data_IF_319759375865
#
_entry.id   IF_319759375865
#
_cell.length_a   1.000
_cell.length_b   1.000
_cell.length_c   1.000
_cell.angle_alpha   90.00
_cell.angle_beta   90.00
_cell.angle_gamma   90.00
#
_symmetry.space_group_name_H-M   'P 1'
#
loop_
_entity.id
_entity.type
_entity.pdbx_description
1 polymer ?
#
# COMPACT_ATOMS: atom_id res chain seq x y z
N UNK A 1 3.57 37.67 -5.76
CA UNK A 1 3.86 36.98 -4.43
C UNK A 1 2.10 36.06 -3.59
N UNK A 2 2.32 35.11 -3.74
CA UNK A 2 1.31 34.59 -3.03
C UNK A 2 1.95 32.75 -3.32
N UNK A 3 2.50 32.24 -2.18
CA UNK A 3 2.93 31.02 -2.28
C UNK A 3 1.91 29.83 -1.79
N UNK A 4 1.40 29.51 -2.93
CA UNK A 4 -0.04 28.22 -2.73
C UNK A 4 0.35 27.20 -1.85
N UNK A 5 1.29 27.33 -1.31
CA UNK A 5 1.87 25.74 -0.09
C UNK A 5 1.71 26.16 1.39
N UNK A 6 0.57 26.02 1.51
CA UNK A 6 0.02 25.81 2.92
C UNK A 6 0.72 24.23 3.45
N UNK A 7 1.45 24.42 4.23
CA UNK A 7 1.98 23.16 4.44
C UNK A 7 0.94 22.45 5.29
N UNK A 8 0.32 20.97 4.44
CA UNK A 8 -0.63 20.44 5.58
C UNK A 8 0.00 19.96 7.12
N UNK A 9 -0.64 20.50 7.95
CA UNK A 9 0.00 20.58 9.45
C UNK A 9 -0.36 19.32 10.00
N UNK A 10 0.31 18.39 10.85
CA UNK A 10 -0.37 17.41 11.57
C UNK A 10 -1.68 17.48 11.86
N UNK A 11 -2.28 18.30 12.48
CA UNK A 11 -3.72 18.65 12.94
C UNK A 11 -4.85 18.37 11.49
N UNK A 12 -4.29 18.74 10.67
CA UNK A 12 -5.27 18.71 9.44
C UNK A 12 -5.30 17.60 8.52
N UNK A 13 -3.67 16.83 8.93
CA UNK A 13 -3.81 15.20 8.31
C UNK A 13 -5.20 14.44 9.21
N UNK A 14 -4.94 14.84 10.50
CA UNK A 14 -5.94 14.15 11.60
C UNK A 14 -7.28 14.46 11.44
N UNK A 15 -7.25 15.18 11.02
CA UNK A 15 -9.29 15.79 10.59
C UNK A 15 -9.31 15.61 9.67
N UNK A 16 -8.66 14.64 8.17
CA UNK A 16 -9.15 13.85 6.96
C UNK A 16 -9.63 12.90 7.23
N UNK A 17 -10.21 12.73 5.92
CA UNK A 17 -10.90 11.28 5.90
C UNK A 17 -9.84 10.43 4.89
N UNK A 18 -9.83 9.53 5.20
CA UNK A 18 -8.84 8.22 4.39
C UNK A 18 -8.90 8.05 3.14
N UNK A 19 -8.98 8.18 2.08
CA UNK A 19 -9.46 7.69 0.85
C UNK A 19 -9.11 5.82 0.95
N UNK A 20 -9.58 5.63 0.25
CA UNK A 20 -9.97 3.94 -0.15
C UNK A 20 -8.39 3.22 -0.95
N UNK A 21 -7.45 4.10 -0.65
CA UNK A 21 -6.66 3.31 -0.99
C UNK A 21 -5.63 3.16 0.86
N UNK A 22 -5.97 4.19 1.32
CA UNK A 22 -5.32 4.04 3.11
C UNK A 22 -6.19 2.72 3.78
N UNK A 23 -7.19 2.79 3.28
CA UNK A 23 -8.22 1.70 3.27
C UNK A 23 -7.65 0.08 3.37
N UNK A 24 -7.57 0.11 2.02
CA UNK A 24 -6.77 -1.08 1.61
C UNK A 24 -5.88 -1.24 2.00
N UNK A 25 -4.91 -0.44 2.61
CA UNK A 25 -3.75 -0.49 2.83
C UNK A 25 -3.95 -0.79 4.60
N UNK A 26 -4.71 -0.45 5.18
CA UNK A 26 -5.47 -0.49 6.43
C UNK A 26 -5.76 -1.95 6.50
N UNK A 27 -6.71 -2.33 5.88
CA UNK A 27 -7.56 -3.64 5.86
C UNK A 27 -6.19 -4.78 5.71
N UNK A 28 -4.87 -5.14 5.22
CA UNK A 28 -3.69 -5.69 4.60
C UNK A 28 -3.02 -6.07 6.18
N UNK A 29 -3.57 -5.32 7.26
CA UNK A 29 -2.81 -5.09 8.50
C UNK A 29 -3.56 -5.53 9.73
N UNK A 30 -4.78 -5.76 9.62
CA UNK A 30 -5.25 -6.30 10.66
C UNK A 30 -5.91 -7.69 10.08
N UNK A 31 -6.38 -8.31 10.99
CA UNK A 31 -7.14 -9.61 10.87
C UNK A 31 -8.41 -9.24 10.56
N UNK A 32 -9.55 -10.39 10.20
CA UNK A 32 -11.26 -9.90 10.15
C UNK A 32 -11.51 -9.58 11.55
N UNK A 33 -11.10 -10.26 12.27
CA UNK A 33 -11.78 -10.20 14.09
C UNK A 33 -10.94 -8.83 14.58
N UNK A 34 -10.13 -8.03 14.05
CA UNK A 34 -9.08 -6.87 14.68
C UNK A 34 -9.72 -5.47 13.77
N UNK A 35 -10.77 -6.31 12.69
CA UNK A 35 -11.31 -5.23 11.83
C UNK A 35 -12.68 -4.64 12.03
N UNK A 36 -13.13 -5.94 12.91
CA UNK A 36 -14.69 -6.12 13.44
C UNK A 36 -14.70 -5.07 14.59
N UNK A 37 -13.40 -5.43 15.80
CA UNK A 37 -13.10 -4.28 16.93
C UNK A 37 -13.10 -3.20 16.25
N UNK A 38 -12.29 -2.68 15.11
CA UNK A 38 -12.52 -1.48 14.71
C UNK A 38 -13.26 -0.85 14.52
N UNK A 39 -14.29 -1.56 13.57
CA UNK A 39 -15.47 -1.08 13.25
C UNK A 39 -16.42 -0.86 14.82
N UNK A 40 -16.89 -1.88 15.24
CA UNK A 40 -17.30 -1.21 16.27
C UNK A 40 -17.30 0.14 17.03
N UNK A 41 -15.52 0.16 16.96
CA UNK A 41 -15.62 1.34 18.05
C UNK A 41 -15.39 2.73 16.89
N UNK A 42 -15.43 2.45 15.84
CA UNK A 42 -15.60 3.49 14.88
C UNK A 42 -17.39 4.04 14.21
N UNK A 43 -18.11 2.56 15.18
CA UNK A 43 -19.51 3.17 15.23
C UNK A 43 -20.44 2.27 14.04
N UNK A 44 -19.39 0.91 13.95
CA UNK A 44 -20.67 0.32 13.20
C UNK A 44 -21.04 -0.84 14.36
N UNK A 45 -22.65 -1.21 13.97
CA UNK A 45 -23.28 -2.19 14.62
C UNK A 45 -22.72 -3.19 14.13
N UNK A 46 -22.62 -4.44 15.50
CA UNK A 46 -22.51 -5.49 15.59
C UNK A 46 -23.18 -6.50 14.09
N UNK A 47 -24.54 -5.89 13.94
CA UNK A 47 -25.20 -6.46 12.87
C UNK A 47 -24.89 -6.13 11.48
N UNK A 48 -24.62 -4.39 11.51
CA UNK A 48 -23.74 -4.37 9.82
C UNK A 48 -22.21 -5.35 9.77
N UNK A 49 -21.54 -5.19 10.93
CA UNK A 49 -20.83 -5.85 10.67
C UNK A 49 -20.50 -7.40 10.03
N UNK A 50 -21.80 -7.85 10.99
CA UNK A 50 -21.89 -9.29 10.57
C UNK A 50 -22.55 -9.38 8.91
N UNK A 51 -23.22 -8.58 8.56
CA UNK A 51 -23.72 -8.34 7.41
C UNK A 51 -22.79 -8.27 6.52
N UNK A 52 -21.73 -7.66 6.56
CA UNK A 52 -20.61 -7.74 5.70
C UNK A 52 -19.50 -8.77 5.17
N UNK A 53 -19.73 -9.63 6.59
CA UNK A 53 -18.87 -10.82 6.86
C UNK A 53 -19.54 -11.77 5.95
N UNK A 54 -20.43 -11.92 6.00
CA UNK A 54 -21.53 -13.32 5.50
C UNK A 54 -21.52 -12.57 3.71
N UNK A 55 -21.95 -11.44 3.45
CA UNK A 55 -22.24 -11.08 2.19
C UNK A 55 -20.66 -11.07 0.85
N UNK A 56 -20.02 -10.31 1.64
CA UNK A 56 -18.17 -10.01 0.80
C UNK A 56 -17.32 -10.99 0.62
N UNK A 57 -16.77 -10.93 -0.56
CA UNK A 57 -15.54 -11.59 -0.35
C UNK A 57 -14.57 -11.75 1.13
N UNK A 58 -14.49 -13.45 1.58
CA UNK A 58 -13.36 -13.09 2.94
C UNK A 58 -12.15 -12.35 2.80
N UNK A 59 -11.41 -12.09 1.01
CA UNK A 59 -10.68 -11.14 0.83
C UNK A 59 -10.30 -9.63 0.93
N UNK A 60 -11.63 -9.73 0.65
CA UNK A 60 -11.88 -8.18 0.73
C UNK A 60 -13.00 -7.56 1.64
N UNK A 61 -13.89 -8.24 2.82
CA UNK A 61 -14.11 -8.22 3.84
C UNK A 61 -13.42 -6.71 4.91
N UNK A 62 -12.30 -7.35 5.07
CA UNK A 62 -11.47 -6.57 5.81
C UNK A 62 -11.46 -4.98 5.69
N UNK A 63 -10.99 -4.85 4.43
CA UNK A 63 -11.40 -3.14 3.54
C UNK A 63 -12.97 -2.95 3.38
N UNK A 64 -14.05 -3.58 3.20
CA UNK A 64 -15.65 -3.67 3.14
C UNK A 64 -15.59 -3.09 4.34
N UNK A 65 -15.59 -3.11 5.24
CA UNK A 65 -16.20 -2.63 6.80
C UNK A 65 -15.20 -1.56 7.17
N UNK A 66 -14.11 -1.54 6.73
CA UNK A 66 -13.42 -0.14 7.21
C UNK A 66 -13.86 0.82 6.10
N UNK A 67 -14.31 0.48 4.64
CA UNK A 67 -14.88 1.63 4.06
C UNK A 67 -16.73 2.12 4.64
N UNK A 68 -17.32 1.32 4.94
CA UNK A 68 -18.49 1.14 5.60
C UNK A 68 -18.30 2.32 6.70
N UNK A 69 -17.32 2.10 7.92
CA UNK A 69 -17.07 3.02 8.80
C UNK A 69 -16.98 4.55 8.11
N UNK A 70 -16.20 4.12 7.05
CA UNK A 70 -15.44 5.79 6.45
C UNK A 70 -16.83 6.64 6.20
N UNK A 71 -17.97 5.58 5.25
CA UNK A 71 -19.03 6.15 4.56
C UNK A 71 -20.14 6.67 4.84
N UNK A 72 -20.33 5.79 5.81
CA UNK A 72 -21.87 6.02 6.99
C UNK A 72 -21.24 7.10 8.36
N UNK A 73 -19.88 7.20 8.69
CA UNK A 73 -20.07 7.77 10.16
C UNK A 73 -18.47 9.14 9.87
N UNK A 74 -18.52 9.30 8.72
CA UNK A 74 -17.23 10.33 8.24
C UNK A 74 -16.06 10.40 9.44
N UNK A 75 -15.48 9.09 9.33
CA UNK A 75 -14.46 8.77 10.53
C UNK A 75 -13.10 9.35 9.82
N UNK A 76 -12.36 9.92 10.78
CA UNK A 76 -11.19 10.57 10.29
C UNK A 76 -10.24 10.05 10.75
N UNK A 77 -8.83 10.17 9.54
CA UNK A 77 -7.65 9.53 10.88
C UNK A 77 -7.34 9.58 12.20
N UNK A 78 -7.73 10.57 12.74
CA UNK A 78 -8.03 10.41 14.68
C UNK A 78 -8.64 9.40 14.78
N UNK A 79 -9.80 9.42 14.36
CA UNK A 79 -10.47 8.26 15.07
C UNK A 79 -10.81 7.02 14.83
N UNK A 80 -9.77 6.31 13.71
CA UNK A 80 -9.16 5.21 13.48
C UNK A 80 -7.82 5.22 14.15
N UNK A 81 -7.22 6.50 14.58
CA UNK A 81 -6.07 5.86 15.46
C UNK A 81 -6.29 5.40 17.22
N UNK A 82 -8.03 5.77 17.34
CA UNK A 82 -8.14 6.00 18.60
C UNK A 82 -8.58 4.52 18.72
N UNK A 83 -9.37 3.76 17.31
CA UNK A 83 -9.54 2.74 17.73
C UNK A 83 -9.03 1.49 17.51
N UNK A 84 -7.59 2.06 16.95
CA UNK A 84 -6.02 1.37 16.76
C UNK A 84 -5.67 1.10 17.76
N UNK A 85 -5.89 2.14 19.08
CA UNK A 85 -4.79 2.39 20.63
C UNK A 85 -5.95 1.54 21.37
N UNK A 86 -7.53 1.16 21.09
CA UNK A 86 -8.03 0.53 21.84
C UNK A 86 -8.19 -1.24 21.88
N UNK A 87 -7.69 -1.35 20.67
CA UNK A 87 -7.67 -3.19 19.77
C UNK A 87 -6.10 -3.31 20.62
N UNK A 88 -5.37 -2.60 21.20
CA UNK A 88 -4.49 -2.94 22.15
C UNK A 88 -3.16 -3.00 21.14
N UNK A 89 -3.19 -2.63 19.61
CA UNK A 89 -1.78 -2.39 18.94
C UNK A 89 -1.52 -0.82 18.78
N UNK A 90 -0.51 -0.88 20.08
CA UNK A 90 0.63 0.68 20.20
C UNK A 90 1.23 0.61 19.23
N UNK A 91 1.03 1.78 18.08
CA UNK A 91 1.93 2.58 17.60
C UNK A 91 1.53 3.56 16.46
N UNK A 92 1.09 4.79 16.35
CA UNK A 92 1.41 5.65 15.84
C UNK A 92 1.84 5.64 14.30
N UNK A 93 3.04 4.65 14.47
CA UNK A 93 3.79 4.35 12.92
C UNK A 93 2.62 3.54 12.30
N UNK A 94 1.64 3.46 12.25
CA UNK A 94 0.81 2.14 11.03
C UNK A 94 0.22 3.46 11.19
N UNK A 95 -0.51 4.18 11.36
CA UNK A 95 -1.29 5.55 10.62
C UNK A 95 0.00 6.26 9.81
N UNK A 96 1.52 6.32 10.81
CA UNK A 96 2.61 7.08 9.40
C UNK A 96 2.88 6.22 8.17
N UNK A 97 2.67 5.21 8.42
CA UNK A 97 3.32 3.97 6.92
C UNK A 97 1.82 4.01 6.23
N UNK A 98 0.55 4.38 6.15
CA UNK A 98 -0.35 4.36 5.75
C UNK A 98 0.14 5.83 4.66
N UNK A 99 0.82 6.81 5.69
CA UNK A 99 0.47 8.05 4.77
C UNK A 99 2.32 8.80 4.20
N UNK A 100 2.92 7.55 4.60
CA UNK A 100 4.65 8.05 4.44
C UNK A 100 4.70 7.26 3.19
N UNK A 101 4.25 8.01 2.00
CA UNK A 101 5.14 7.60 0.18
C UNK A 101 5.55 9.11 0.56
N UNK A 102 6.56 9.40 0.18
CA UNK A 102 7.00 10.87 -0.07
C UNK A 102 6.38 11.29 -1.24
N UNK A 103 5.58 12.35 -1.67
CA UNK A 103 5.34 12.75 -2.39
C UNK A 103 6.61 12.70 -3.73
N UNK A 104 6.39 11.58 -4.76
CA UNK A 104 7.31 11.47 -6.19
C UNK A 104 6.10 12.53 -6.52
N UNK A 105 6.20 13.38 -7.76
CA UNK A 105 5.44 14.44 -8.04
C UNK A 105 5.13 13.64 -9.77
N UNK A 106 4.27 12.77 -9.71
CA UNK A 106 4.21 11.70 -10.80
C UNK A 106 3.18 12.37 -11.38
N UNK A 107 2.51 13.42 -11.20
CA UNK A 107 1.41 13.88 -11.64
C UNK A 107 2.30 14.90 -12.15
N UNK A 108 3.45 15.67 -12.31
CA UNK A 108 3.53 16.61 -13.18
C UNK A 108 4.45 16.04 -14.09
N UNK A 109 4.74 14.98 -14.15
CA UNK A 109 5.24 14.32 -15.62
C UNK A 109 4.65 12.97 -15.72
N UNK A 110 3.03 12.65 -16.39
CA UNK A 110 2.19 11.23 -16.31
C UNK A 110 3.15 10.79 -17.72
N UNK A 111 3.55 11.06 -18.53
CA UNK A 111 3.92 10.40 -19.82
C UNK A 111 5.12 10.00 -19.53
N UNK A 112 6.00 10.21 -18.79
CA UNK A 112 7.19 9.41 -17.79
C UNK A 112 6.48 7.67 -17.31
N UNK A 113 5.45 8.78 -16.34
CA UNK A 113 5.35 7.21 -15.07
C UNK A 113 4.12 6.52 -16.02
N UNK A 114 3.10 6.99 -16.63
CA UNK A 114 2.17 6.02 -16.86
C UNK A 114 2.29 5.01 -18.10
N UNK A 115 3.76 4.43 -18.35
CA UNK A 115 4.15 3.80 -19.46
C UNK A 115 4.76 2.37 -18.25
N UNK A 116 4.15 1.56 -19.41
CA UNK A 116 4.45 0.14 -19.39
C UNK A 116 5.74 -0.45 -18.91
N UNK A 117 6.02 -0.42 -17.68
CA UNK A 117 7.45 -0.88 -17.90
C UNK A 117 7.99 -2.31 -18.42
N UNK A 118 9.49 -1.59 -19.16
CA UNK A 118 10.04 -2.55 -20.25
C UNK A 118 11.36 -3.64 -20.17
N UNK A 119 10.98 -4.47 -20.30
CA UNK A 119 12.81 -5.45 -19.64
C UNK A 119 13.72 -4.94 -19.25
N UNK A 120 14.46 -3.50 -19.61
CA UNK A 120 15.35 -2.73 -19.53
C UNK A 120 15.05 -1.95 -18.56
N UNK A 121 13.67 -1.69 -18.10
CA UNK A 121 13.80 -0.94 -17.02
C UNK A 121 13.17 -2.05 -15.98
N UNK A 122 12.65 -3.37 -15.90
CA UNK A 122 12.80 -4.16 -14.93
C UNK A 122 14.20 -4.85 -14.49
N UNK A 123 15.54 -4.76 -15.62
CA UNK A 123 16.70 -4.80 -15.30
C UNK A 123 17.61 -4.17 -14.49
N UNK A 124 17.19 -2.80 -14.83
CA UNK A 124 17.60 -1.39 -13.57
C UNK A 124 16.98 -1.47 -12.02
N UNK A 125 16.18 -1.80 -12.27
CA UNK A 125 15.16 -1.73 -10.76
C UNK A 125 15.23 -2.72 -10.03
N UNK A 126 15.48 -4.04 -10.61
CA UNK A 126 15.36 -4.92 -9.57
C UNK A 126 16.76 -5.42 -8.61
N UNK A 127 17.94 -4.99 -8.78
CA UNK A 127 18.61 -4.53 -8.12
C UNK A 127 18.62 -3.59 -6.63
N UNK A 128 18.01 -2.98 -6.98
CA UNK A 128 17.83 -1.37 -5.99
C UNK A 128 16.47 -1.98 -5.14
N UNK A 129 15.87 -3.24 -5.70
CA UNK A 129 14.82 -3.77 -4.27
C UNK A 129 15.70 -4.39 -3.59
N UNK A 130 17.25 -5.08 -3.88
CA UNK A 130 17.59 -5.45 -3.07
C UNK A 130 17.15 -6.49 -2.17
N UNK A 131 17.33 -6.71 -0.82
CA UNK A 131 16.74 -7.31 -0.06
C UNK A 131 15.14 -7.30 0.71
N UNK A 132 14.69 -6.28 -0.01
CA UNK A 132 13.24 -5.80 0.62
C UNK A 132 12.23 -6.44 -0.76
N UNK A 133 12.63 -7.81 -0.68
CA UNK A 133 11.73 -8.60 -1.90
C UNK A 133 10.65 -8.82 -1.58
N UNK A 134 10.00 -9.43 -0.48
CA UNK A 134 8.88 -9.94 -0.02
C UNK A 134 8.01 -8.05 0.68
N UNK A 135 8.80 -7.30 1.38
CA UNK A 135 8.12 -6.23 1.24
C UNK A 135 7.62 -5.13 0.47
N UNK A 136 8.55 -5.48 -0.87
CA UNK A 136 8.55 -4.62 -2.26
C UNK A 136 7.46 -5.76 -2.83
N UNK A 137 7.39 -6.71 -2.71
CA UNK A 137 6.01 -7.43 -3.38
C UNK A 137 5.06 -7.38 -2.88
N UNK A 138 4.24 -6.95 -1.70
CA UNK A 138 3.37 -6.92 -0.87
C UNK A 138 2.93 -5.36 -1.51
N UNK A 139 4.13 -4.16 -1.78
CA UNK A 139 3.73 -3.27 -1.88
C UNK A 139 2.88 -2.72 -3.30
N UNK A 140 3.53 -3.96 -4.13
CA UNK A 140 3.24 -4.30 -5.73
C UNK A 140 1.73 -4.94 -5.17
N UNK A 141 0.88 -5.16 -4.64
CA UNK A 141 -0.48 -5.75 -4.05
C UNK A 141 -0.73 -7.29 -4.17
N UNK A 142 1.23 -7.86 -4.29
CA UNK A 142 0.66 -9.55 -4.56
C UNK A 142 0.97 -10.23 -2.85
N UNK A 143 0.40 -11.50 -2.80
CA UNK A 143 0.26 -11.83 -1.80
C UNK A 143 1.08 -12.93 -1.23
N UNK A 144 1.66 -13.48 -0.29
CA UNK A 144 2.74 -14.28 0.34
C UNK A 144 2.73 -15.53 -0.45
N UNK A 145 1.19 -16.29 -0.87
CA UNK A 145 1.30 -17.22 -1.63
C UNK A 145 2.36 -17.15 -3.06
N UNK A 146 1.98 -16.22 -3.49
CA UNK A 146 2.58 -15.52 -4.87
C UNK A 146 4.27 -15.42 -4.68
N UNK A 147 4.48 -15.01 -2.88
CA UNK A 147 6.40 -15.27 -2.80
C UNK A 147 6.73 -15.97 -3.04
N UNK A 148 5.63 -17.43 -2.39
CA UNK A 148 6.88 -18.38 -2.23
C UNK A 148 6.72 -19.34 -3.24
N UNK A 149 5.39 -19.38 -4.68
CA UNK A 149 5.87 -19.67 -5.76
C UNK A 149 6.91 -18.72 -6.48
N UNK A 150 7.14 -18.34 -5.96
CA UNK A 150 8.58 -17.14 -6.52
C UNK A 150 9.65 -17.43 -6.04
N UNK A 151 9.96 -17.77 -4.94
CA UNK A 151 11.36 -17.83 -4.17
C UNK A 151 11.48 -19.55 -4.25
N UNK A 152 10.40 -20.25 -4.32
CA UNK A 152 10.86 -21.67 -4.48
C UNK A 152 11.47 -21.86 -5.79
N UNK A 153 11.04 -21.23 -6.79
CA UNK A 153 11.87 -21.69 -8.33
C UNK A 153 13.07 -20.95 -8.45
N UNK A 154 13.48 -20.16 -7.41
CA UNK A 154 14.90 -19.76 -7.20
C UNK A 154 15.57 -19.98 -6.18
N UNK A 155 17.38 -19.95 -6.61
CA UNK A 155 18.15 -20.20 -5.59
C UNK A 155 18.02 -18.81 -4.74
N UNK A 156 17.81 -18.75 -3.26
CA UNK A 156 17.07 -17.58 -2.38
C UNK A 156 18.94 -16.68 -2.67
N UNK A 157 19.51 -17.23 -2.66
CA UNK A 157 21.00 -16.16 -3.09
C UNK A 157 20.92 -15.05 -4.24
N UNK A 158 20.54 -15.32 -5.27
CA UNK A 158 20.14 -14.19 -6.08
C UNK A 158 19.20 -13.65 -6.25
N UNK A 159 19.30 -12.49 -5.41
CA UNK A 159 18.32 -11.25 -4.78
C UNK A 159 17.73 -10.62 -6.11
N UNK A 160 18.77 -10.51 -7.17
CA UNK A 160 18.39 -10.17 -8.57
C UNK A 160 17.14 -10.49 -9.14
N UNK A 161 18.04 -11.80 -9.37
CA UNK A 161 16.72 -12.76 -10.44
C UNK A 161 15.54 -13.06 -9.56
N UNK A 162 15.67 -13.09 -8.04
CA UNK A 162 14.74 -12.63 -7.33
C UNK A 162 13.36 -11.61 -7.79
N UNK A 163 14.04 -10.50 -7.57
CA UNK A 163 13.50 -9.38 -7.72
C UNK A 163 13.03 -8.99 -9.12
N UNK A 164 13.81 -9.58 -10.55
CA UNK A 164 13.31 -9.23 -11.69
C UNK A 164 12.11 -10.49 -11.81
N UNK A 165 11.78 -11.72 -10.75
CA UNK A 165 10.76 -12.86 -11.66
C UNK A 165 9.58 -11.98 -10.68
N UNK A 166 9.76 -11.55 -9.53
CA UNK A 166 8.76 -10.68 -8.93
C UNK A 166 8.26 -9.48 -9.92
N UNK A 167 8.83 -8.62 -10.45
CA UNK A 167 8.41 -7.55 -11.19
C UNK A 167 7.77 -8.13 -12.45
N UNK A 168 8.02 -9.53 -13.58
CA UNK A 168 7.77 -10.01 -14.26
C UNK A 168 6.09 -10.43 -14.23
N UNK A 169 6.30 -11.35 -12.62
CA UNK A 169 4.89 -11.75 -12.41
C UNK A 169 3.70 -10.91 -11.91
N UNK A 170 3.95 -9.53 -11.43
CA UNK A 170 3.44 -8.82 -11.33
C UNK A 170 2.98 -8.08 -12.39
N UNK A 171 3.79 -7.90 -13.25
CA UNK A 171 3.31 -7.28 -14.34
C UNK A 171 2.63 -8.40 -15.31
N UNK A 172 3.04 -9.13 -16.05
CA UNK A 172 2.23 -10.05 -16.78
C UNK A 172 1.24 -10.86 -16.36
N UNK A 173 1.22 -11.55 -14.92
CA UNK A 173 -0.18 -12.27 -14.26
C UNK A 173 -0.66 -11.30 -13.29
N UNK A 174 -0.29 -10.66 -12.20
CA UNK A 174 -0.76 -10.38 -11.49
C UNK A 174 -1.87 -9.07 -12.29
N UNK A 175 -1.37 -8.11 -12.56
CA UNK A 175 -1.99 -6.86 -13.36
C UNK A 175 -3.05 -7.60 -14.43
N UNK A 176 -2.42 -8.60 -15.53
CA UNK A 176 -3.67 -9.17 -15.82
C UNK A 176 -4.69 -9.98 -15.01
N UNK A 177 -4.71 -10.30 -14.07
CA UNK A 177 -5.70 -11.04 -13.61
C UNK A 177 -6.66 -10.23 -12.83
N UNK A 178 -6.13 -9.24 -12.53
CA UNK A 178 -7.34 -7.95 -11.69
C UNK A 178 -7.36 -6.88 -12.76
N UNK A 179 -7.13 -6.92 -14.09
CA UNK A 179 -7.24 -5.92 -14.79
C UNK A 179 -6.98 -4.62 -14.54
N UNK A 180 -5.58 -4.18 -14.09
CA UNK A 180 -4.79 -3.35 -13.79
C UNK A 180 -4.08 -3.27 -14.60
N UNK A 181 -3.20 -2.05 -15.12
CA UNK A 181 -2.54 -1.42 -16.23
C UNK A 181 -0.73 -1.05 -15.27
N UNK A 182 0.06 -2.53 -15.47
CA UNK A 182 1.15 -1.99 -14.73
C UNK A 182 1.90 -1.19 -15.36
N UNK A 183 2.27 0.36 -14.65
CA UNK A 183 2.81 1.39 -14.82
C UNK A 183 4.33 1.48 -13.90
N UNK A 184 5.05 2.07 -14.25
CA UNK A 184 6.59 2.42 -13.98
C UNK A 184 5.85 3.60 -12.37
N UNK A 185 4.86 3.99 -12.56
CA UNK A 185 4.11 4.86 -11.45
C UNK A 185 4.10 3.59 -10.42
N UNK A 186 3.25 2.62 -10.16
CA UNK A 186 2.86 1.75 -9.55
C UNK A 186 4.24 0.97 -8.63
N UNK A 187 5.42 0.49 -9.65
CA UNK A 187 6.70 0.19 -9.06
C UNK A 187 7.32 1.18 -8.48
N UNK A 188 7.43 3.03 -8.79
CA UNK A 188 7.98 4.03 -7.98
C UNK A 188 7.47 4.04 -6.86
N UNK A 189 6.09 3.95 -6.82
CA UNK A 189 5.16 4.00 -5.44
C UNK A 189 5.75 3.21 -4.57
N UNK A 190 5.74 2.08 -5.01
CA UNK A 190 6.63 0.82 -4.04
C UNK A 190 7.70 0.26 -3.47
N UNK A 191 8.75 1.74 -3.86
CA UNK A 191 9.79 1.85 -4.13
C UNK A 191 9.83 3.30 -2.85
N UNK A 192 8.98 3.65 -3.20
CA UNK A 192 8.94 4.99 -1.93
C UNK A 192 8.44 4.94 -0.53
N UNK A 193 7.39 3.11 -0.84
CA UNK A 193 7.01 2.70 0.69
C UNK A 193 7.96 2.24 1.27
N UNK A 194 8.90 0.90 0.25
CA UNK A 194 9.84 0.03 0.81
C UNK A 194 11.69 1.35 1.76
N UNK A 195 11.43 2.04 0.49
CA UNK A 195 12.81 3.02 0.81
C UNK A 195 12.40 3.73 2.08
N UNK A 196 11.67 4.25 2.48
CA UNK A 196 10.91 4.63 4.09
C UNK A 196 11.67 4.10 5.42
N UNK A 197 12.30 2.47 4.63
CA UNK A 197 12.71 1.89 6.34
C UNK A 197 13.97 2.14 5.91
N UNK A 198 15.26 2.76 4.67
CA UNK A 198 16.48 2.93 4.77
C UNK A 198 16.44 4.17 4.09
N UNK A 199 17.43 5.07 4.46
CA UNK A 199 18.08 6.23 3.73
C UNK A 199 18.41 6.93 3.12
N UNK A 200 18.39 6.07 1.99
CA UNK A 200 19.05 5.79 0.49
C UNK A 200 18.07 5.46 -0.48
N UNK A 201 17.02 6.42 -0.75
CA UNK A 201 16.79 6.53 -2.30
C UNK A 201 16.12 8.04 -2.56
N UNK A 202 16.65 8.99 -2.22
CA UNK A 202 16.33 10.15 -2.96
C UNK A 202 16.86 10.96 -3.95
N UNK A 203 17.88 10.11 -4.48
CA UNK A 203 18.67 11.06 -5.83
C UNK A 203 18.76 9.59 -6.92
N UNK A 204 19.16 8.50 -6.95
CA UNK A 204 18.63 7.33 -7.79
C UNK A 204 17.56 7.30 -8.86
N UNK A 205 16.87 7.31 -8.05
CA UNK A 205 15.31 7.19 -9.06
C UNK A 205 15.01 8.73 -10.17
N UNK A 206 15.54 9.81 -9.73
CA UNK A 206 15.47 10.61 -10.45
C UNK A 206 16.47 10.51 -11.67
N UNK A 207 17.77 10.38 -11.41
CA UNK A 207 18.24 9.49 -12.56
C UNK A 207 18.54 8.65 -13.74
N UNK A 208 17.07 7.72 -13.11
CA UNK A 208 16.80 6.34 -13.86
C UNK A 208 16.11 6.41 -14.71
N UNK A 209 14.99 7.60 -15.02
CA UNK A 209 13.74 7.91 -15.85
C UNK A 209 14.32 9.15 -16.35
#
# INVERSE_FOLDING_TARGET
>A
MCSIFDKVTKEDFMRATPSDLHLRRLSLLYSPFEAREMAIHLGLSNREVETILETEDPKTACFEILRQCRDIMVVTFKDIKEAIQIIGKTSIHILCKLVKGKPIYFDMEPEKWDLVPTAEHIDRLAPLVGKNSLPFLIELGMDFNTWEQISHRQNERDLVRLNQDILEEWRFKFCRMHNLKPTLREIARAFSNIGKNIKIVDNTLSDLF
#
